data_IF_559384908628
#
_entry.id   IF_559384908628
#
_cell.length_a   1.000
_cell.length_b   1.000
_cell.length_c   1.000
_cell.angle_alpha   90.00
_cell.angle_beta   90.00
_cell.angle_gamma   90.00
#
_symmetry.space_group_name_H-M   'P 1'
#
loop_
_entity.id
_entity.type
_entity.pdbx_description
1 polymer ?
#
# COMPACT_ATOMS: atom_id res chain seq x y z
N UNK A 1 10.15 14.85 5.35
CA UNK A 1 9.91 13.29 5.00
C UNK A 1 11.30 12.46 5.60
N UNK A 2 10.74 11.80 5.66
CA UNK A 2 12.11 11.21 6.31
C UNK A 2 13.26 10.30 5.05
N UNK A 3 13.10 9.69 3.97
CA UNK A 3 13.44 9.20 2.97
C UNK A 3 14.63 10.78 2.77
N UNK A 4 14.12 11.51 2.19
CA UNK A 4 15.04 12.75 2.09
C UNK A 4 16.14 13.10 3.21
N UNK A 5 15.51 13.25 4.73
CA UNK A 5 16.37 12.94 5.51
C UNK A 5 17.70 12.26 5.66
N UNK A 6 17.12 10.74 5.38
CA UNK A 6 18.02 9.70 5.12
C UNK A 6 18.85 9.39 3.66
N UNK A 7 19.07 10.80 3.12
CA UNK A 7 19.57 10.94 1.42
C UNK A 7 18.89 9.71 0.55
N UNK A 8 17.41 9.24 0.57
CA UNK A 8 17.08 8.55 -0.29
C UNK A 8 16.10 9.25 -0.96
N UNK A 9 16.33 8.69 -2.54
CA UNK A 9 15.70 9.52 -3.80
C UNK A 9 14.38 9.15 -3.78
N UNK A 10 13.39 9.74 -3.90
CA UNK A 10 12.22 9.53 -4.41
C UNK A 10 11.67 10.67 -5.55
N UNK A 11 11.40 9.67 -6.59
CA UNK A 11 11.12 10.05 -7.98
C UNK A 11 10.31 8.80 -9.21
N UNK A 12 9.41 9.45 -10.15
CA UNK A 12 9.21 8.53 -10.78
C UNK A 12 9.83 8.47 -11.74
N UNK A 13 10.03 7.09 -12.62
CA UNK A 13 10.68 6.75 -13.96
C UNK A 13 9.94 7.28 -14.81
N UNK A 14 10.93 7.25 -15.55
CA UNK A 14 10.21 7.80 -17.07
C UNK A 14 9.14 6.74 -17.60
N UNK A 15 8.99 5.61 -17.62
CA UNK A 15 8.23 4.65 -18.30
C UNK A 15 6.94 4.77 -17.18
N UNK A 16 7.24 5.12 -16.12
CA UNK A 16 6.04 5.12 -15.15
C UNK A 16 6.16 6.69 -14.18
N UNK A 17 5.37 7.47 -15.14
CA UNK A 17 5.42 8.74 -14.32
C UNK A 17 4.43 9.32 -13.15
N UNK A 18 3.42 8.19 -12.78
CA UNK A 18 2.25 8.09 -12.01
C UNK A 18 2.98 7.80 -11.02
N UNK A 19 4.11 6.69 -10.89
CA UNK A 19 4.82 5.54 -9.79
C UNK A 19 5.87 6.42 -8.98
N UNK A 20 5.70 6.92 -7.79
CA UNK A 20 7.07 7.80 -7.33
C UNK A 20 7.49 6.08 -6.67
N UNK A 21 9.47 6.65 -6.92
CA UNK A 21 9.68 5.27 -6.27
C UNK A 21 10.69 5.43 -5.54
N UNK A 22 10.61 5.01 -4.17
CA UNK A 22 12.40 4.89 -3.59
C UNK A 22 13.49 4.18 -4.13
N UNK A 23 14.69 5.22 -4.28
CA UNK A 23 15.85 4.54 -5.02
C UNK A 23 16.94 5.13 -4.07
N UNK A 24 18.25 4.21 -4.33
CA UNK A 24 19.21 4.33 -3.74
C UNK A 24 20.14 5.53 -4.26
N UNK A 25 20.90 6.25 -3.54
CA UNK A 25 21.44 7.02 -3.66
C UNK A 25 22.38 7.72 -4.91
N UNK A 26 23.17 6.95 -5.54
CA UNK A 26 24.00 6.52 -6.41
C UNK A 26 23.79 5.84 -8.05
N UNK A 27 22.46 5.23 -7.75
CA UNK A 27 21.58 4.09 -8.80
C UNK A 27 20.46 4.07 -8.78
N UNK A 28 19.87 3.59 -9.90
CA UNK A 28 18.41 3.85 -10.23
C UNK A 28 18.00 1.82 -10.12
N UNK A 29 18.06 1.73 -8.78
CA UNK A 29 17.71 0.45 -8.38
C UNK A 29 17.61 0.39 -6.49
N UNK A 30 16.90 -0.58 -6.48
CA UNK A 30 16.12 -1.32 -6.77
C UNK A 30 14.61 -0.51 -7.28
N UNK A 31 14.49 0.90 -7.09
CA UNK A 31 13.40 1.59 -7.57
C UNK A 31 11.82 1.34 -6.77
N UNK A 32 12.02 0.67 -5.24
CA UNK A 32 10.86 0.25 -4.51
C UNK A 32 9.37 1.48 -4.49
N UNK A 33 8.25 1.03 -5.02
CA UNK A 33 7.04 2.16 -4.64
C UNK A 33 6.35 2.08 -3.79
N UNK A 34 7.52 2.11 -2.55
CA UNK A 34 6.97 2.10 -0.87
C UNK A 34 7.73 2.72 -0.26
N UNK A 35 7.51 3.08 1.07
CA UNK A 35 8.01 3.72 2.16
C UNK A 35 8.65 3.03 3.17
N UNK A 36 7.98 1.44 3.26
CA UNK A 36 7.45 0.56 4.18
C UNK A 36 7.86 -0.86 3.96
N UNK A 37 9.12 -1.88 4.24
CA UNK A 37 9.04 -3.10 3.82
C UNK A 37 10.06 -3.93 5.09
N UNK A 38 9.38 -5.03 5.26
CA UNK A 38 10.61 -6.01 6.36
C UNK A 38 11.73 -6.17 5.26
N UNK A 39 11.89 -6.73 3.98
CA UNK A 39 12.85 -6.50 3.19
C UNK A 39 13.67 -5.20 2.73
N UNK A 40 14.01 -5.50 1.48
CA UNK A 40 14.65 -4.53 0.94
C UNK A 40 16.08 -3.74 1.48
N UNK A 41 16.78 -4.29 2.37
CA UNK A 41 17.66 -4.66 3.34
C UNK A 41 18.63 -3.21 2.66
N UNK A 42 19.30 -3.16 1.54
CA UNK A 42 19.66 -2.44 0.70
C UNK A 42 19.33 -0.58 1.27
N UNK A 43 17.73 -0.33 1.21
CA UNK A 43 17.46 0.65 0.86
C UNK A 43 16.93 1.55 3.10
N UNK A 44 17.40 0.59 3.56
CA UNK A 44 17.04 1.15 5.37
C UNK A 44 17.85 1.88 5.65
N UNK A 45 18.87 1.87 5.46
CA UNK A 45 19.70 3.35 5.95
C UNK A 45 19.16 4.41 4.79
N UNK A 46 18.37 4.37 4.06
CA UNK A 46 17.74 5.52 3.48
C UNK A 46 16.68 5.47 3.44
N UNK A 47 16.10 5.33 4.53
CA UNK A 47 15.17 5.71 5.40
C UNK A 47 13.45 4.67 4.51
N UNK A 48 14.02 3.73 4.36
CA UNK A 48 13.11 2.59 4.33
C UNK A 48 12.99 2.03 5.61
N UNK A 49 11.92 2.06 6.24
CA UNK A 49 11.56 1.42 7.78
C UNK A 49 10.48 0.02 7.34
N UNK A 50 10.62 -1.01 8.74
CA UNK A 50 9.84 -2.08 8.90
C UNK A 50 8.78 -1.75 9.67
N UNK A 51 8.65 -0.78 10.21
CA UNK A 51 7.42 -0.01 11.47
C UNK A 51 6.45 -0.16 10.45
N UNK A 52 5.14 -1.05 10.73
CA UNK A 52 4.04 -1.01 10.06
C UNK A 52 3.60 0.21 10.79
N UNK A 53 2.18 0.88 9.73
CA UNK A 53 1.39 1.66 10.47
C UNK A 53 0.03 0.99 10.70
N UNK A 54 -0.10 1.02 12.15
CA UNK A 54 -1.34 0.49 12.51
C UNK A 54 -2.46 1.09 13.12
N UNK A 55 -3.80 0.95 12.22
CA UNK A 55 -4.74 1.52 12.83
C UNK A 55 -6.01 0.24 13.42
N UNK A 56 -6.42 0.38 14.82
CA UNK A 56 -7.49 0.33 15.25
C UNK A 56 -8.64 0.25 14.77
N UNK A 57 -9.78 -0.84 14.63
CA UNK A 57 -11.12 -0.67 14.29
C UNK A 57 -11.89 -1.53 14.94
N UNK A 58 -12.98 -1.24 16.25
CA UNK A 58 -13.61 -2.39 16.87
C UNK A 58 -14.96 -2.90 16.22
N UNK A 59 -14.87 -4.04 15.27
CA UNK A 59 -15.73 -4.76 15.26
C UNK A 59 -16.90 -4.62 14.86
N UNK A 60 -17.94 -4.60 15.01
CA UNK A 60 -19.51 -4.51 15.18
C UNK A 60 -20.36 -5.68 14.28
N UNK A 61 -21.13 -5.43 15.27
CA UNK A 61 -22.44 -6.57 14.68
C UNK A 61 -23.08 -6.25 12.83
N UNK A 62 -22.15 -5.06 12.56
CA UNK A 62 -22.94 -4.52 11.45
C UNK A 62 -21.99 -4.87 10.32
N UNK A 63 -20.60 -5.13 10.88
CA UNK A 63 -19.54 -5.91 10.02
C UNK A 63 -20.00 -7.52 8.91
N UNK A 64 -20.50 -7.20 8.28
CA UNK A 64 -20.99 -8.83 7.76
C UNK A 64 -19.54 -9.85 7.22
N UNK A 65 -18.16 -9.31 7.10
CA UNK A 65 -17.30 -10.13 6.79
C UNK A 65 -16.12 -8.99 6.48
N UNK A 66 -14.83 -9.84 6.76
CA UNK A 66 -13.53 -9.23 6.62
C UNK A 66 -13.02 -9.36 5.65
N UNK A 67 -12.29 -9.37 4.64
CA UNK A 67 -11.50 -9.38 3.50
C UNK A 67 -10.18 -9.14 3.41
N UNK A 68 -9.17 -9.88 3.75
CA UNK A 68 -7.60 -9.90 3.67
C UNK A 68 -7.19 -9.96 2.59
N UNK A 69 -6.37 -9.21 1.69
CA UNK A 69 -6.09 -9.60 0.26
C UNK A 69 -4.70 -8.22 -0.05
N UNK A 70 -4.35 -9.14 -0.91
CA UNK A 70 -2.82 -8.52 -1.70
C UNK A 70 -3.85 -7.44 -2.48
N UNK A 71 -3.01 -6.57 -3.15
CA UNK A 71 -3.58 -5.48 -4.02
C UNK A 71 -3.93 -5.70 -5.20
N UNK A 72 -2.94 -7.08 -6.26
CA UNK A 72 -3.82 -7.55 -7.63
C UNK A 72 -4.83 -8.57 -6.79
N UNK A 73 -5.20 -8.93 -5.58
CA UNK A 73 -6.47 -10.00 -5.36
C UNK A 73 -7.28 -8.69 -5.28
N UNK A 74 -6.96 -7.39 -4.61
CA UNK A 74 -8.53 -6.28 -4.61
C UNK A 74 -8.24 -5.75 -5.26
N UNK A 75 -7.72 -5.04 -6.62
CA UNK A 75 -8.39 -4.93 -7.80
C UNK A 75 -9.50 -5.58 -8.25
N UNK A 76 -9.46 -7.14 -8.33
CA UNK A 76 -9.83 -8.15 -8.96
C UNK A 76 -11.40 -8.04 -8.18
N UNK A 77 -11.26 -8.35 -7.13
CA UNK A 77 -12.28 -8.07 -5.89
C UNK A 77 -13.08 -6.77 -5.97
N UNK A 78 -12.67 -5.42 -5.84
CA UNK A 78 -13.58 -4.23 -5.86
C UNK A 78 -13.82 -4.33 -7.34
N UNK A 79 -13.77 -4.78 -8.46
CA UNK A 79 -14.28 -5.13 -9.82
C UNK A 79 -15.45 -5.96 -9.48
N UNK A 80 -15.45 -7.30 -9.41
CA UNK A 80 -16.38 -8.03 -8.91
C UNK A 80 -17.63 -7.73 -8.18
N UNK A 81 -17.20 -6.94 -7.11
CA UNK A 81 -18.09 -6.34 -6.14
C UNK A 81 -18.89 -5.08 -6.58
N UNK A 82 -18.92 -4.33 -7.42
CA UNK A 82 -19.02 -3.09 -8.08
C UNK A 82 -19.79 -3.89 -8.92
N UNK A 83 -19.58 -4.75 -9.60
CA UNK A 83 -20.36 -5.58 -10.64
C UNK A 83 -21.69 -6.38 -10.22
N UNK A 84 -21.64 -6.91 -9.08
CA UNK A 84 -22.55 -7.65 -8.50
C UNK A 84 -23.57 -7.54 -7.35
N UNK A 85 -23.11 -6.08 -6.66
CA UNK A 85 -23.99 -5.73 -6.13
C UNK A 85 -24.44 -4.03 -6.40
N UNK A 86 -26.26 -4.10 -5.86
CA UNK A 86 -26.46 -2.17 -6.17
C UNK A 86 -25.53 -1.59 -4.93
N UNK A 87 -25.34 -0.09 -6.24
CA UNK A 87 -24.91 1.08 -5.40
C UNK A 87 -25.41 1.16 -3.86
N UNK A 88 -24.84 0.43 -2.99
CA UNK A 88 -25.18 1.04 -1.65
C UNK A 88 -24.57 0.69 -0.48
N UNK A 89 -23.46 -0.02 -0.57
CA UNK A 89 -22.37 -0.93 0.35
C UNK A 89 -20.98 0.11 0.31
N UNK A 90 -21.21 0.92 1.48
CA UNK A 90 -19.67 1.24 1.74
C UNK A 90 -18.80 0.32 2.08
N UNK A 91 -17.35 0.49 0.88
CA UNK A 91 -16.43 -0.38 0.85
C UNK A 91 -15.67 0.72 1.35
N UNK A 92 -14.97 0.38 2.58
CA UNK A 92 -13.94 0.69 2.99
C UNK A 92 -12.56 -0.07 3.09
N UNK A 93 -12.09 0.76 2.10
CA UNK A 93 -10.42 0.23 1.74
C UNK A 93 -9.49 0.95 2.85
N UNK A 94 -8.99 -0.10 3.39
CA UNK A 94 -7.82 0.27 4.62
C UNK A 94 -6.40 -0.32 4.20
N UNK A 95 -5.46 -0.01 3.85
CA UNK A 95 -4.37 -0.61 3.51
C UNK A 95 -3.24 0.09 3.02
N UNK A 96 -1.73 0.12 3.38
CA UNK A 96 -0.46 0.43 2.99
C UNK A 96 0.09 -0.55 2.08
N UNK A 97 0.14 -0.27 1.20
CA UNK A 97 1.49 -1.12 0.02
C UNK A 97 1.09 -2.18 -0.32
N UNK A 98 0.59 -3.36 0.63
CA UNK A 98 0.48 -4.37 -0.15
C UNK A 98 -0.51 -5.62 0.56
N UNK A 99 -1.11 -4.98 1.33
CA UNK A 99 -2.34 -5.89 2.11
C UNK A 99 -3.57 -4.83 2.35
N UNK A 100 -4.81 -4.77 1.70
CA UNK A 100 -5.55 -4.59 1.72
C UNK A 100 -6.72 -4.80 3.00
N UNK A 101 -7.42 -4.16 3.59
CA UNK A 101 -8.78 -4.65 4.35
C UNK A 101 -9.82 -4.09 3.61
N UNK A 102 -11.06 -4.95 3.29
CA UNK A 102 -12.54 -5.18 2.69
C UNK A 102 -13.50 -5.28 4.08
N UNK A 103 -14.46 -4.09 4.59
CA UNK A 103 -14.86 -4.89 5.63
C UNK A 103 -16.18 -4.18 4.78
N UNK A 104 -17.52 -5.12 4.80
CA UNK A 104 -18.81 -4.77 4.29
C UNK A 104 -19.33 -4.50 5.42
N UNK A 105 -20.29 -3.24 5.16
CA UNK A 105 -21.42 -2.66 6.43
C UNK A 105 -22.98 -3.06 5.87
#
# INVERSE_FOLDING_TARGET
>A
MRIKRCNGRVFAHQDEPDVSRLWLPNCNSPGLAMARAFGDFCLKDFGLTCVPEVTYRQISKKDEFIILATDGVMKTLVLMLIMCFPIGYLISIYGNSNMHYLIRK
#
